data_IF_834603790851
#
_entry.id   IF_834603790851
#
_cell.length_a   1.000
_cell.length_b   1.000
_cell.length_c   1.000
_cell.angle_alpha   90.00
_cell.angle_beta   90.00
_cell.angle_gamma   90.00
#
_symmetry.space_group_name_H-M   'P 1'
#
loop_
_entity.id
_entity.type
_entity.pdbx_description
1 polymer ?
#
# COMPACT_ATOMS: atom_id res chain seq x y z
N UNK A 1 21.54 -18.13 -27.33
CA UNK A 1 21.74 -16.72 -26.53
C UNK A 1 20.36 -16.90 -26.13
N UNK A 2 20.01 -16.29 -24.95
CA UNK A 2 18.44 -16.45 -24.42
C UNK A 2 18.21 -14.69 -24.12
N UNK A 3 17.43 -14.24 -25.33
CA UNK A 3 16.74 -13.22 -25.35
C UNK A 3 15.42 -13.59 -24.15
N UNK A 4 15.03 -12.22 -23.71
CA UNK A 4 14.60 -12.01 -22.81
C UNK A 4 14.28 -11.79 -21.05
N UNK A 5 14.41 -10.83 -20.45
CA UNK A 5 13.66 -9.47 -20.58
C UNK A 5 14.26 -7.96 -20.54
N UNK A 6 13.31 -7.26 -20.81
CA UNK A 6 13.39 -5.79 -20.54
C UNK A 6 13.44 -5.63 -19.45
N UNK A 7 14.06 -4.66 -18.64
CA UNK A 7 14.10 -4.01 -17.02
C UNK A 7 13.28 -3.77 -17.35
N UNK A 8 11.36 -4.30 -17.02
CA UNK A 8 10.31 -4.22 -17.03
C UNK A 8 10.16 -3.24 -15.30
N UNK A 9 10.97 -2.14 -15.75
CA UNK A 9 10.43 -0.93 -14.08
C UNK A 9 9.80 -1.21 -13.57
N UNK A 10 9.28 -1.37 -11.83
CA UNK A 10 8.33 -1.89 -11.62
C UNK A 10 8.07 -0.27 -10.53
N UNK A 11 6.92 0.25 -10.18
CA UNK A 11 7.42 1.26 -8.79
C UNK A 11 6.24 0.40 -8.12
N UNK A 12 7.42 0.54 -6.37
CA UNK A 12 6.80 0.15 -5.07
C UNK A 12 6.37 1.07 -4.16
N UNK A 13 4.78 0.48 -3.63
CA UNK A 13 5.29 1.16 -2.72
C UNK A 13 3.95 0.89 -1.43
N UNK A 14 3.83 1.53 0.10
CA UNK A 14 3.48 0.81 0.98
C UNK A 14 2.37 1.68 1.55
N UNK A 15 1.03 1.70 1.28
CA UNK A 15 0.40 2.81 1.89
C UNK A 15 -0.23 1.62 3.63
N UNK A 16 -0.59 2.78 4.35
CA UNK A 16 -0.72 2.41 5.52
C UNK A 16 -2.96 2.84 5.59
N UNK A 17 -3.51 1.62 6.06
CA UNK A 17 -4.65 1.82 6.66
C UNK A 17 -4.98 1.90 7.88
N UNK A 18 -5.93 2.56 8.49
CA UNK A 18 -5.93 2.83 9.99
C UNK A 18 -7.94 2.55 9.86
N UNK A 19 -7.70 1.62 10.81
CA UNK A 19 -8.87 1.04 11.47
C UNK A 19 -9.45 2.18 12.95
N UNK A 20 -10.19 2.68 13.35
CA UNK A 20 -10.21 2.74 14.94
C UNK A 20 -11.87 2.31 15.25
N UNK A 21 -11.83 1.52 16.44
CA UNK A 21 -13.25 0.92 17.41
C UNK A 21 -13.33 1.74 18.02
N UNK A 22 -14.44 1.37 19.12
CA UNK A 22 -14.36 1.23 20.58
C UNK A 22 -14.05 0.32 20.92
N UNK A 23 -13.56 -0.07 21.77
CA UNK A 23 -13.00 -1.38 22.54
C UNK A 23 -13.70 -1.10 23.88
N UNK A 24 -15.01 -1.44 23.85
CA UNK A 24 -15.54 -1.27 25.34
C UNK A 24 -16.81 -2.24 25.88
N UNK A 25 -17.05 -3.36 25.95
CA UNK A 25 -18.10 -4.15 26.85
C UNK A 25 -19.01 -3.45 28.15
N UNK A 26 -18.12 -2.60 28.49
CA UNK A 26 -18.79 -1.61 29.76
C UNK A 26 -19.39 -0.41 29.21
N UNK A 27 -20.81 -0.46 30.07
CA UNK A 27 -21.95 0.35 29.98
C UNK A 27 -21.34 1.53 30.53
N UNK A 28 -20.41 1.66 31.42
CA UNK A 28 -19.50 2.92 32.01
C UNK A 28 -19.34 3.81 30.43
N UNK A 29 -20.15 5.08 30.10
CA UNK A 29 -19.56 6.02 29.22
C UNK A 29 -18.06 6.43 29.61
N UNK A 30 -17.32 6.11 29.71
CA UNK A 30 -15.66 6.79 29.24
C UNK A 30 -14.90 6.40 27.96
N UNK A 31 -14.89 8.02 27.26
CA UNK A 31 -14.71 8.71 26.25
C UNK A 31 -13.09 7.85 25.51
N UNK A 32 -12.27 6.92 26.35
CA UNK A 32 -11.45 6.63 26.63
C UNK A 32 -10.68 5.84 25.56
N UNK A 33 -11.66 4.36 25.68
CA UNK A 33 -11.36 3.22 24.94
C UNK A 33 -11.94 3.04 23.58
N UNK A 34 -10.89 4.09 23.01
CA UNK A 34 -10.67 4.11 21.16
C UNK A 34 -9.39 3.27 20.65
N UNK A 35 -9.67 2.05 20.32
CA UNK A 35 -8.47 1.24 19.61
C UNK A 35 -8.16 1.51 18.49
N UNK A 36 -6.77 1.75 18.32
CA UNK A 36 -6.71 1.95 16.90
C UNK A 36 -5.74 0.71 15.97
N UNK A 37 -5.79 0.12 14.81
CA UNK A 37 -5.51 -0.46 14.38
C UNK A 37 -4.53 0.23 12.47
N UNK A 38 -2.87 0.28 12.77
CA UNK A 38 -2.47 0.21 11.63
C UNK A 38 -2.21 -1.04 10.62
N UNK A 39 -2.70 -0.97 9.31
CA UNK A 39 -2.12 -1.99 8.53
C UNK A 39 -1.31 -1.31 7.38
N UNK A 40 0.03 -2.27 6.94
CA UNK A 40 0.69 -1.56 5.83
C UNK A 40 0.00 -2.81 4.90
N UNK A 41 0.19 -2.11 3.55
CA UNK A 41 0.29 -2.70 2.42
C UNK A 41 1.15 -3.32 1.48
N UNK A 42 1.20 -3.59 0.48
CA UNK A 42 2.26 -3.49 -0.23
C UNK A 42 2.07 -3.58 -1.85
N UNK A 43 2.01 -2.23 -2.34
CA UNK A 43 1.33 -1.95 -3.99
C UNK A 43 2.42 -2.55 -5.05
N UNK A 44 2.11 -2.81 -6.19
CA UNK A 44 3.01 -3.37 -6.61
C UNK A 44 2.18 -2.69 -8.55
N UNK A 45 3.21 -1.65 -8.89
CA UNK A 45 2.50 -1.35 -10.23
C UNK A 45 3.68 -1.37 -11.23
N UNK A 46 2.57 -2.54 -12.45
CA UNK A 46 3.33 -2.75 -13.45
C UNK A 46 3.19 -2.54 -14.75
N UNK A 47 2.23 -1.65 -14.91
CA UNK A 47 1.15 -1.02 -16.10
C UNK A 47 3.07 0.44 -16.10
N UNK A 48 3.25 0.78 -17.14
CA UNK A 48 4.11 1.92 -17.56
C UNK A 48 3.55 3.08 -17.15
N UNK A 49 2.51 3.65 -18.38
CA UNK A 49 2.06 4.57 -18.20
C UNK A 49 1.40 5.34 -16.42
N UNK A 50 1.30 4.04 -15.39
CA UNK A 50 1.04 4.28 -14.05
C UNK A 50 2.01 4.38 -13.59
N UNK A 51 3.21 3.52 -13.84
CA UNK A 51 4.22 3.49 -13.08
C UNK A 51 4.83 5.08 -12.96
N UNK A 52 4.79 6.13 -14.37
CA UNK A 52 5.78 7.13 -14.16
C UNK A 52 5.00 7.91 -13.40
N UNK A 53 3.38 8.20 -13.28
CA UNK A 53 2.72 8.89 -12.90
C UNK A 53 3.09 8.78 -11.10
N UNK A 54 2.54 7.17 -11.16
CA UNK A 54 3.19 6.62 -9.69
C UNK A 54 3.90 7.44 -9.18
N UNK A 55 5.08 7.59 -9.62
CA UNK A 55 6.53 8.00 -9.19
C UNK A 55 7.13 9.41 -8.82
N UNK A 56 5.97 9.97 -9.68
CA UNK A 56 6.32 11.52 -9.43
C UNK A 56 5.41 12.36 -8.61
N UNK A 57 4.08 11.47 -9.16
CA UNK A 57 3.05 12.16 -7.48
C UNK A 57 2.57 11.68 -6.22
N UNK A 58 2.94 10.17 -6.32
CA UNK A 58 2.88 9.75 -5.03
C UNK A 58 3.75 9.77 -3.89
N UNK A 59 3.88 10.50 -2.68
CA UNK A 59 4.88 11.05 -1.81
C UNK A 59 4.30 10.84 -0.97
N UNK A 60 5.16 10.64 0.22
CA UNK A 60 5.01 10.40 2.02
C UNK A 60 3.85 10.63 2.23
N UNK A 61 3.14 10.50 2.83
CA UNK A 61 1.32 10.97 3.33
C UNK A 61 0.79 11.42 2.21
N UNK A 62 1.10 11.19 0.90
CA UNK A 62 -0.06 11.31 -0.37
C UNK A 62 -1.44 10.48 0.01
N UNK A 63 -2.47 10.39 0.38
CA UNK A 63 -3.39 10.12 0.12
C UNK A 63 -3.96 9.88 -1.63
N UNK A 64 -4.36 7.81 -1.45
CA UNK A 64 -4.12 7.37 -2.77
C UNK A 64 -5.52 6.33 -2.89
N UNK A 65 -5.96 6.35 -3.44
CA UNK A 65 -7.04 5.21 -3.83
C UNK A 65 -6.30 4.26 -5.05
N UNK A 66 -6.44 3.10 -4.48
CA UNK A 66 -5.93 2.04 -5.22
C UNK A 66 -6.60 1.07 -5.49
N UNK A 67 -6.71 0.22 -7.00
CA UNK A 67 -7.71 -0.72 -7.42
C UNK A 67 -6.79 -2.09 -8.21
N UNK A 68 -7.06 -2.46 -8.01
CA UNK A 68 -5.79 -3.90 -8.60
C UNK A 68 -6.71 -5.34 -7.78
N UNK A 69 -5.48 -6.53 -7.95
CA UNK A 69 -5.59 -7.61 -7.80
C UNK A 69 -4.82 -7.88 -6.70
N UNK A 70 -5.43 -8.77 -5.71
CA UNK A 70 -4.97 -9.38 -5.01
C UNK A 70 -3.93 -10.87 -5.05
N UNK A 71 -2.38 -10.58 -5.07
CA UNK A 71 -1.90 -11.79 -5.19
C UNK A 71 -0.77 -12.20 -3.96
N UNK A 72 -0.51 -13.61 -4.22
CA UNK A 72 0.09 -14.19 -2.91
C UNK A 72 1.79 -14.38 -3.59
N UNK A 73 2.54 -13.89 -3.10
CA UNK A 73 3.96 -14.49 -3.46
C UNK A 73 4.56 -15.43 -2.71
N UNK A 74 5.09 -15.84 -2.70
CA UNK A 74 6.11 -17.18 -1.98
C UNK A 74 7.71 -16.83 -1.77
N UNK A 75 8.10 -15.90 -1.01
CA UNK A 75 10.05 -16.06 -1.21
C UNK A 75 10.30 -16.86 0.08
N UNK A 76 12.05 -17.35 -0.28
CA UNK A 76 12.52 -18.18 0.50
C UNK A 76 13.35 -16.48 1.61
N UNK A 77 13.38 -16.55 2.59
CA UNK A 77 14.14 -15.72 3.81
C UNK A 77 15.32 -16.12 3.90
N UNK A 78 16.25 -15.55 4.26
CA UNK A 78 17.72 -16.00 4.24
C UNK A 78 17.73 -16.91 5.38
N UNK A 79 17.15 -17.56 6.34
CA UNK A 79 17.12 -18.37 7.57
C UNK A 79 16.48 -19.69 6.59
N UNK A 80 16.22 -19.77 4.91
CA UNK A 80 15.60 -20.99 3.96
C UNK A 80 13.89 -21.33 4.94
N UNK A 81 13.36 -20.07 5.70
CA UNK A 81 12.27 -20.18 6.04
C UNK A 81 10.59 -19.80 4.80
N UNK A 82 10.12 -20.00 4.41
CA UNK A 82 9.34 -20.09 3.41
C UNK A 82 8.74 -18.74 4.29
N UNK A 83 7.88 -17.51 3.31
CA UNK A 83 7.11 -16.31 3.79
C UNK A 83 6.13 -16.22 2.27
N UNK A 84 5.00 -15.98 2.98
CA UNK A 84 3.98 -15.68 1.75
C UNK A 84 4.13 -13.78 2.13
N UNK A 85 4.15 -13.25 1.39
CA UNK A 85 3.60 -11.70 1.42
C UNK A 85 2.36 -11.84 0.15
N UNK A 86 1.18 -10.70 0.94
CA UNK A 86 0.34 -10.16 -0.05
C UNK A 86 0.59 -9.17 -0.41
N UNK A 87 0.41 -9.28 -1.76
CA UNK A 87 0.89 -8.13 -2.64
C UNK A 87 0.02 -7.41 -3.58
N UNK A 88 -0.65 -6.39 -3.52
CA UNK A 88 -1.43 -5.67 -4.50
C UNK A 88 -1.03 -5.05 -5.63
N UNK A 89 -1.61 -5.59 -6.87
CA UNK A 89 -1.05 -5.54 -8.22
C UNK A 89 -2.19 -4.68 -8.79
N UNK A 90 -1.63 -3.20 -8.72
CA UNK A 90 -2.55 -2.29 -8.97
C UNK A 90 -2.91 -2.15 -10.51
N UNK A 91 -3.94 -2.04 -11.06
CA UNK A 91 -5.17 -1.66 -12.02
C UNK A 91 -5.15 -0.18 -12.53
N UNK A 92 -5.40 0.62 -11.15
CA UNK A 92 -5.60 1.64 -11.33
C UNK A 92 -5.43 2.36 -9.75
N UNK A 93 -4.93 3.60 -9.86
CA UNK A 93 -4.32 4.88 -9.10
C UNK A 93 -4.68 5.86 -9.21
N UNK A 94 -5.73 6.23 -8.12
CA UNK A 94 -6.25 7.82 -8.32
C UNK A 94 -5.70 9.13 -6.84
N UNK A 95 -5.29 9.91 -7.09
CA UNK A 95 -4.69 10.67 -5.97
C UNK A 95 -5.87 11.60 -5.44
N UNK A 96 -5.58 11.09 -4.07
CA UNK A 96 -6.93 11.69 -3.73
C UNK A 96 -6.37 12.79 -2.93
N UNK A 97 -5.20 13.38 -2.93
CA UNK A 97 -4.73 14.42 -2.05
C UNK A 97 -4.58 15.48 -2.95
N UNK A 98 -4.95 16.61 -2.73
CA UNK A 98 -4.89 17.87 -3.32
C UNK A 98 -3.65 18.75 -2.77
N UNK A 99 -2.39 18.74 -3.86
CA UNK A 99 -1.02 18.92 -3.76
C UNK A 99 -1.23 20.43 -3.00
N UNK A 100 -2.10 20.83 -2.38
CA UNK A 100 -2.37 22.51 -2.56
C UNK A 100 -1.96 22.99 -0.76
N UNK A 101 -1.85 21.98 0.17
CA UNK A 101 -1.05 21.84 1.01
C UNK A 101 0.06 22.04 2.18
N UNK A 102 1.26 22.06 1.32
CA UNK A 102 2.44 22.34 1.53
C UNK A 102 3.08 23.30 1.30
N UNK A 103 2.18 24.44 1.60
CA UNK A 103 3.36 25.80 1.56
C UNK A 103 2.72 26.69 2.58
N UNK A 104 2.66 26.43 3.58
CA UNK A 104 2.22 27.52 5.08
C UNK A 104 2.97 27.19 5.95
#
# INVERSE_FOLDING_TARGET
MKHMEEKKQVTLFSPATNEMWKSGDNEAYQMRDISQKTTWYRISVFRSDLRDVANQYVKKGSLIYVEGKVDYDEYMAKNNVRRQATIIIADNVIFLSDQTKEKA
#
